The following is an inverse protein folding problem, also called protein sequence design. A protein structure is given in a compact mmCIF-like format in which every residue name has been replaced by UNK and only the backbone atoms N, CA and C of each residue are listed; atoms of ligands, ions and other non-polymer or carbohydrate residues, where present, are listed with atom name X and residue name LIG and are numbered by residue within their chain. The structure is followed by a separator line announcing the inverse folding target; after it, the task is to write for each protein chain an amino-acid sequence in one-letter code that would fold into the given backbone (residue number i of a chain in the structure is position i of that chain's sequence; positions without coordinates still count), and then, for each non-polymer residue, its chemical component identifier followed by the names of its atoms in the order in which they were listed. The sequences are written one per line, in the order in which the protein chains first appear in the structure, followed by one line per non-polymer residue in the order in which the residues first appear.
data_IF_615997989516
#
_entry.id   IF_615997989516
#
_cell.length_a   1.000
_cell.length_b   1.000
_cell.length_c   1.000
_cell.angle_alpha   90.00
_cell.angle_beta   90.00
_cell.angle_gamma   90.00
#
_symmetry.space_group_name_H-M   'P 1'
#
loop_
_entity.id
_entity.type
_entity.pdbx_description
1 polymer ?
#
# COMPACT_ATOMS: atom_id res chain seq x y z
N UNK A 1 5.14 10.33 -3.69
CA UNK A 1 5.12 10.70 -5.57
C UNK A 1 6.11 9.88 -5.80
N UNK A 2 5.61 9.06 -6.99
CA UNK A 2 6.41 8.60 -7.98
C UNK A 2 7.79 8.50 -7.96
N UNK A 3 8.28 9.30 -7.50
CA UNK A 3 10.05 9.62 -7.10
C UNK A 3 10.61 8.82 -6.60
N UNK A 4 10.64 7.82 -5.32
CA UNK A 4 11.00 7.44 -4.60
C UNK A 4 11.86 5.78 -5.44
N UNK A 5 11.03 5.54 -6.27
CA UNK A 5 10.70 4.46 -7.36
C UNK A 5 12.23 5.23 -8.71
N UNK A 6 11.59 6.32 -9.14
CA UNK A 6 11.95 7.11 -10.13
C UNK A 6 13.46 7.40 -9.80
N UNK A 7 13.93 7.84 -8.06
CA UNK A 7 15.08 8.03 -7.68
C UNK A 7 15.74 7.02 -7.86
N UNK A 8 15.07 5.75 -7.36
CA UNK A 8 16.13 4.24 -7.38
C UNK A 8 16.23 4.36 -8.59
N UNK A 9 15.72 4.17 -9.50
CA UNK A 9 16.49 4.27 -11.30
C UNK A 9 17.26 5.07 -11.79
N UNK A 10 16.92 6.73 -11.00
CA UNK A 10 18.06 7.91 -11.09
C UNK A 10 19.69 7.02 -11.93
N UNK A 11 20.31 6.95 -12.61
CA UNK A 11 21.87 6.13 -12.61
C UNK A 11 22.61 6.34 -11.40
N UNK A 12 22.67 7.74 -10.91
CA UNK A 12 23.47 8.22 -10.04
C UNK A 12 22.84 7.67 -8.38
N UNK A 13 21.89 7.84 -8.26
CA UNK A 13 20.64 6.97 -7.12
C UNK A 13 21.14 5.49 -7.18
N UNK A 14 21.00 5.05 -8.48
CA UNK A 14 21.10 3.37 -8.25
C UNK A 14 22.18 3.01 -8.34
N UNK A 15 23.30 3.48 -9.02
CA UNK A 15 24.86 3.44 -8.32
C UNK A 15 25.29 3.44 -6.94
N UNK A 16 24.64 4.51 -6.19
CA UNK A 16 25.11 4.50 -5.37
C UNK A 16 24.73 3.40 -4.30
N UNK A 17 23.36 2.98 -4.59
CA UNK A 17 22.06 1.83 -3.68
C UNK A 17 22.63 0.60 -3.87
N UNK A 18 23.71 0.28 -5.48
CA UNK A 18 23.81 -0.87 -5.38
C UNK A 18 24.96 -0.94 -4.98
N UNK A 19 25.59 -2.34 -4.01
CA UNK A 19 26.60 -2.34 -3.04
C UNK A 19 26.96 -3.90 -3.32
N UNK A 20 26.05 -4.77 -4.11
CA UNK A 20 26.95 -5.97 -4.42
C UNK A 20 25.97 -6.44 -5.29
N UNK A 21 27.48 -7.68 -6.41
CA UNK A 21 26.44 -8.42 -7.02
C UNK A 21 26.19 -9.85 -6.97
N UNK A 22 25.17 -10.10 -6.20
CA UNK A 22 24.46 -11.66 -5.63
C UNK A 22 24.50 -12.49 -6.89
N UNK A 23 25.23 -13.81 -6.42
CA UNK A 23 24.67 -14.79 -7.81
C UNK A 23 24.45 -16.03 -6.45
N UNK A 24 23.38 -16.55 -7.01
CA UNK A 24 22.63 -17.74 -6.51
C UNK A 24 23.53 -19.29 -6.92
N UNK A 25 24.30 -19.10 -7.98
CA UNK A 25 24.80 -20.29 -8.12
C UNK A 25 26.17 -20.43 -7.04
N UNK A 26 26.67 -19.08 -6.33
CA UNK A 26 27.81 -19.79 -5.54
C UNK A 26 26.83 -20.38 -4.11
N UNK A 27 25.75 -19.84 -4.02
CA UNK A 27 25.35 -20.58 -2.44
C UNK A 27 24.58 -21.91 -2.60
N UNK A 28 24.64 -22.75 -3.65
CA UNK A 28 24.63 -23.86 -4.12
C UNK A 28 25.33 -24.48 -4.47
N UNK A 29 26.43 -23.72 -5.35
CA UNK A 29 27.99 -24.55 -4.70
C UNK A 29 28.76 -24.90 -3.38
N UNK A 30 28.36 -24.04 -2.88
CA UNK A 30 28.98 -24.01 -1.28
C UNK A 30 28.16 -25.28 -0.66
N UNK A 31 26.72 -25.21 -0.72
CA UNK A 31 25.91 -26.28 -0.15
C UNK A 31 25.94 -27.45 -0.43
N UNK A 32 26.62 -27.88 -1.99
CA UNK A 32 26.93 -28.93 -2.33
C UNK A 32 28.42 -29.58 -1.70
N UNK A 33 29.28 -28.13 -1.84
CA UNK A 33 30.35 -28.60 -0.97
C UNK A 33 30.65 -28.99 -0.26
N UNK A 34 30.09 -28.55 0.98
CA UNK A 34 30.23 -28.94 2.33
C UNK A 34 29.33 -29.97 2.70
N UNK A 35 28.53 -30.81 1.90
CA UNK A 35 28.11 -32.10 2.28
C UNK A 35 27.11 -32.26 3.30
N UNK A 36 25.89 -32.99 3.59
CA UNK A 36 24.82 -33.03 4.27
C UNK A 36 24.42 -33.05 6.04
N UNK A 37 25.87 -32.90 6.50
CA UNK A 37 26.29 -33.13 7.93
C UNK A 37 26.74 -31.95 8.59
N UNK A 38 27.00 -30.20 7.50
CA UNK A 38 27.31 -29.59 8.57
C UNK A 38 26.25 -28.63 9.24
N UNK A 39 25.65 -28.20 10.67
CA UNK A 39 24.66 -27.59 10.80
C UNK A 39 25.01 -25.93 9.95
N UNK A 40 24.21 -26.01 8.79
CA UNK A 40 24.93 -24.71 7.68
C UNK A 40 23.81 -23.71 7.57
N UNK A 41 24.21 -22.88 8.76
CA UNK A 41 23.52 -21.74 9.21
C UNK A 41 23.18 -21.04 7.84
N UNK A 42 21.96 -21.02 7.10
CA UNK A 42 21.46 -20.61 6.05
C UNK A 42 21.11 -18.96 5.95
N UNK A 43 21.63 -18.41 7.10
CA UNK A 43 21.99 -16.98 7.80
C UNK A 43 23.00 -16.25 6.60
N UNK A 44 24.40 -16.72 6.47
CA UNK A 44 25.24 -16.49 5.77
C UNK A 44 25.34 -16.08 4.48
N UNK A 45 24.39 -16.77 3.82
CA UNK A 45 24.86 -16.54 1.86
C UNK A 45 23.20 -15.89 1.52
N UNK A 46 22.35 -15.12 2.17
CA UNK A 46 21.15 -14.37 1.23
C UNK A 46 21.66 -13.42 1.44
N UNK A 47 21.09 -12.89 -0.04
CA UNK A 47 21.15 -11.44 -0.54
C UNK A 47 21.25 -10.44 0.47
N UNK A 48 22.07 -9.69 0.71
CA UNK A 48 21.75 -8.95 1.56
C UNK A 48 20.71 -7.63 1.55
N UNK A 49 19.81 -7.23 2.91
CA UNK A 49 18.91 -6.23 2.46
C UNK A 49 19.45 -5.23 3.15
N UNK A 50 19.01 -3.73 2.56
CA UNK A 50 18.93 -2.52 2.88
C UNK A 50 18.20 -3.19 4.49
N UNK A 51 18.06 -1.93 5.60
CA UNK A 51 17.62 -1.81 6.92
C UNK A 51 16.27 -1.44 6.62
N UNK A 52 14.83 -2.84 6.63
CA UNK A 52 13.39 -2.87 6.51
C UNK A 52 12.79 -2.45 5.01
N UNK A 53 13.27 -1.18 4.66
CA UNK A 53 12.45 -0.57 3.44
C UNK A 53 13.01 -0.25 2.04
N UNK A 54 14.28 -0.85 1.96
CA UNK A 54 15.25 -0.57 0.77
C UNK A 54 15.37 -1.44 -0.24
N UNK A 55 15.02 -2.77 0.28
CA UNK A 55 14.59 -3.75 -0.40
C UNK A 55 16.54 -4.19 -0.53
N UNK A 56 16.91 -5.29 -1.65
CA UNK A 56 18.10 -5.84 -1.92
C UNK A 56 19.21 -4.63 -2.05
N UNK A 57 20.51 -4.91 -1.21
CA UNK A 57 21.75 -4.51 -1.92
C UNK A 57 22.02 -4.14 -3.47
N UNK A 58 21.73 -5.58 -3.73
CA UNK A 58 21.87 -5.75 -5.77
C UNK A 58 20.61 -5.11 -6.01
N UNK A 59 20.59 -4.05 -6.82
CA UNK A 59 20.05 -3.54 -7.60
C UNK A 59 19.33 -4.23 -9.00
N UNK A 60 19.83 -4.91 -9.53
CA UNK A 60 19.55 -5.99 -10.38
C UNK A 60 18.99 -7.46 -9.90
N UNK A 61 19.22 -7.51 -8.96
CA UNK A 61 18.76 -8.67 -8.01
C UNK A 61 17.00 -8.32 -7.26
N UNK A 62 16.62 -6.60 -7.46
CA UNK A 62 15.82 -5.80 -7.15
C UNK A 62 15.04 -5.57 -8.16
N UNK A 63 15.09 -5.33 -9.20
CA UNK A 63 14.34 -5.35 -9.99
C UNK A 63 13.87 -6.86 -10.73
N UNK A 64 14.65 -7.80 -10.77
CA UNK A 64 13.88 -9.02 -11.03
C UNK A 64 12.93 -9.97 -10.31
N UNK A 65 13.53 -9.49 -8.94
CA UNK A 65 12.37 -9.62 -7.87
C UNK A 65 10.86 -8.84 -7.90
N UNK A 66 10.91 -7.38 -8.35
CA UNK A 66 9.91 -6.70 -8.42
C UNK A 66 9.26 -7.06 -9.93
N UNK A 67 9.77 -7.32 -10.87
CA UNK A 67 9.53 -8.01 -12.14
C UNK A 67 8.43 -9.53 -11.95
N UNK A 68 9.22 -10.31 -10.86
CA UNK A 68 8.46 -11.45 -10.51
C UNK A 68 7.12 -11.26 -9.47
N UNK A 69 7.62 -10.47 -8.94
CA UNK A 69 6.64 -10.22 -7.84
C UNK A 69 4.92 -9.69 -8.82
N UNK A 70 5.23 -8.31 -9.65
CA UNK A 70 4.26 -8.04 -10.66
C UNK A 70 3.62 -9.29 -11.13
N UNK A 71 4.10 -9.84 -11.74
CA UNK A 71 3.65 -11.25 -12.23
C UNK A 71 3.09 -11.93 -11.82
N UNK A 72 3.25 -12.68 -10.73
CA UNK A 72 2.90 -13.23 -9.60
C UNK A 72 1.63 -12.88 -8.71
N UNK A 73 1.58 -11.63 -8.33
CA UNK A 73 0.69 -11.24 -6.97
C UNK A 73 -0.75 -10.07 -7.94
N UNK A 74 -0.86 -10.30 -9.28
CA UNK A 74 -1.75 -9.65 -9.94
C UNK A 74 -3.01 -9.49 -9.76
N UNK A 75 -3.23 -10.73 -9.04
CA UNK A 75 -4.65 -11.13 -8.69
C UNK A 75 -4.43 -10.29 -6.94
N UNK A 76 -3.78 -9.80 -6.62
CA UNK A 76 -4.18 -9.41 -5.07
C UNK A 76 -3.90 -7.99 -5.48
N UNK A 77 -2.91 -7.43 -6.35
CA UNK A 77 -3.73 -5.57 -7.04
C UNK A 77 -4.98 -5.79 -7.88
N UNK A 78 -5.29 -7.06 -8.33
CA UNK A 78 -7.01 -6.72 -8.94
C UNK A 78 -8.12 -6.76 -7.71
N UNK A 79 -7.93 -7.39 -6.58
CA UNK A 79 -8.77 -7.78 -5.69
C UNK A 79 -8.61 -6.17 -4.34
N UNK A 80 -7.41 -5.55 -4.39
CA UNK A 80 -6.92 -4.38 -4.03
C UNK A 80 -7.51 -3.28 -4.30
N UNK A 81 -7.80 -3.28 -5.73
CA UNK A 81 -8.41 -2.11 -6.45
C UNK A 81 -9.81 -2.40 -6.07
N UNK A 82 -10.32 -3.98 -6.39
CA UNK A 82 -11.97 -3.57 -6.03
C UNK A 82 -12.37 -3.17 -4.86
N UNK A 83 -11.39 -4.02 -4.10
CA UNK A 83 -12.07 -3.09 -2.16
C UNK A 83 -11.87 -1.66 -2.47
N UNK A 84 -10.96 -1.15 -2.91
CA UNK A 84 -10.98 0.41 -2.90
C UNK A 84 -11.74 1.03 -3.57
N UNK A 85 -12.04 0.42 -4.32
CA UNK A 85 -13.50 0.73 -5.31
C UNK A 85 -14.83 1.18 -4.41
N UNK A 86 -15.12 -0.40 -3.61
CA UNK A 86 -16.31 -0.48 -2.92
C UNK A 86 -16.19 -0.03 -1.76
N UNK A 87 -14.85 0.59 -0.81
CA UNK A 87 -14.61 0.87 0.27
C UNK A 87 -15.24 2.45 -0.36
N UNK A 88 -14.53 3.03 -1.14
CA UNK A 88 -14.87 4.30 -1.67
C UNK A 88 -16.34 4.40 -1.96
N UNK A 89 -17.00 3.43 -2.55
CA UNK A 89 -18.33 3.55 -2.93
C UNK A 89 -19.38 3.75 -1.48
N UNK A 90 -18.92 2.63 -0.73
CA UNK A 90 -19.73 2.59 0.52
C UNK A 90 -19.27 3.91 0.67
N UNK A 91 -18.31 4.39 1.39
CA UNK A 91 -18.15 5.47 2.02
C UNK A 91 -18.98 6.69 1.52
N UNK A 92 -19.29 7.30 0.58
CA UNK A 92 -19.89 8.24 -0.87
C UNK A 92 -21.25 7.40 -0.19
N UNK A 93 -21.75 6.59 -0.23
CA UNK A 93 -22.44 6.03 -0.66
C UNK A 93 -23.70 6.29 1.24
N UNK A 94 -23.33 6.08 1.62
CA UNK A 94 -23.31 6.20 3.31
C UNK A 94 -23.42 7.63 3.76
N UNK A 95 -22.91 8.54 3.13
CA UNK A 95 -22.80 10.01 3.62
C UNK A 95 -24.00 10.69 2.33
N UNK A 96 -24.29 10.16 1.17
CA UNK A 96 -25.31 10.58 0.70
C UNK A 96 -26.99 10.30 1.34
N UNK A 97 -26.83 9.20 1.86
CA UNK A 97 -28.08 8.68 2.62
C UNK A 97 -28.33 9.31 3.72
N UNK A 98 -27.10 9.73 4.38
CA UNK A 98 -27.39 10.87 5.62
C UNK A 98 -27.82 12.39 4.88
N UNK A 99 -27.28 12.84 4.02
CA UNK A 99 -27.90 14.08 3.67
C UNK A 99 -29.10 14.36 3.05
N UNK A 100 -29.67 13.05 2.54
CA UNK A 100 -31.32 12.82 2.05
C UNK A 100 -31.91 13.45 2.94
N UNK A 101 -31.85 13.31 4.37
CA UNK A 101 -32.49 14.12 5.56
C UNK A 101 -32.64 15.20 5.73
N UNK A 102 -31.14 15.88 5.95
CA UNK A 102 -30.95 17.28 5.64
C UNK A 102 -31.22 17.95 4.67
N UNK A 103 -30.86 17.82 3.49
CA UNK A 103 -31.61 18.59 2.40
C UNK A 103 -33.02 18.68 2.16
N UNK A 104 -33.66 17.50 2.58
CA UNK A 104 -35.24 17.23 3.06
C UNK A 104 -35.33 18.61 3.71
N UNK A 105 -34.93 18.97 5.09
CA UNK A 105 -35.27 19.42 6.16
C UNK A 105 -34.69 21.54 5.50
N UNK A 106 -33.31 21.29 5.07
CA UNK A 106 -33.28 22.17 4.46
C UNK A 106 -34.28 22.98 3.21
N UNK A 107 -34.84 22.28 2.47
CA UNK A 107 -36.17 22.35 1.75
C UNK A 107 -37.22 22.84 2.44
N UNK A 108 -37.43 22.34 3.70
CA UNK A 108 -38.57 23.13 4.50
C UNK A 108 -38.17 24.40 5.35
N UNK A 109 -36.98 25.12 5.12
CA UNK A 109 -36.49 25.99 5.68
C UNK A 109 -37.02 27.52 4.94
N UNK A 110 -37.88 28.36 5.89
CA UNK A 110 -38.00 29.92 5.14
C UNK A 110 -36.77 30.85 4.42
N UNK A 111 -37.07 31.46 3.37
CA UNK A 111 -36.53 32.54 2.88
C UNK A 111 -35.10 32.92 3.51
N UNK A 112 -35.41 33.78 4.72
CA UNK A 112 -34.41 34.37 5.46
C UNK A 112 -33.82 33.16 5.96
N UNK A 113 -33.71 31.74 6.18
CA UNK A 113 -33.06 31.01 6.97
C UNK A 113 -32.01 30.20 5.49
N UNK A 114 -32.63 30.28 4.64
CA UNK A 114 -32.04 30.06 3.67
C UNK A 114 -30.87 30.96 3.23
N UNK A 115 -31.09 32.03 3.58
CA UNK A 115 -30.53 33.35 3.05
C UNK A 115 -29.03 33.32 4.02
N UNK A 116 -29.55 33.05 5.47
CA UNK A 116 -28.21 32.94 6.44
C UNK A 116 -27.58 31.70 6.27
N UNK A 117 -27.98 30.05 5.19
CA UNK A 117 -27.26 29.56 4.55
C UNK A 117 -26.55 29.60 3.31
N UNK A 118 -26.99 30.84 2.72
CA UNK A 118 -26.28 31.86 1.43
C UNK A 118 -24.79 32.16 1.89
N UNK A 119 -25.20 32.73 3.51
CA UNK A 119 -22.98 32.59 3.80
C UNK A 119 -22.00 31.47 3.54
N UNK A 120 -22.74 30.32 3.71
CA UNK A 120 -22.38 28.88 3.53
C UNK A 120 -22.38 28.02 1.86
N UNK A 121 -22.08 29.43 1.20
CA UNK A 121 -21.97 28.94 -0.51
C UNK A 121 -23.09 27.55 -0.62
N UNK A 122 -23.94 27.48 -0.89
CA UNK A 122 -24.55 25.86 -1.11
C UNK A 122 -25.42 25.84 -2.73
N UNK A 123 -25.30 26.84 -3.23
CA UNK A 123 -25.42 28.04 -4.37
C UNK A 123 -24.50 26.73 -5.48
N UNK A 124 -24.74 26.05 -6.37
CA UNK A 124 -24.02 25.67 -7.90
C UNK A 124 -22.92 25.14 -7.88
N UNK A 125 -21.63 25.98 -7.12
CA UNK A 125 -20.54 25.67 -7.17
C UNK A 125 -20.04 24.64 -6.12
N UNK A 126 -20.89 24.22 -5.25
CA UNK A 126 -20.96 23.79 -4.09
C UNK A 126 -20.64 22.13 -4.78
N UNK A 127 -22.11 21.74 -5.27
CA UNK A 127 -21.95 20.35 -6.15
C UNK A 127 -21.06 20.17 -7.03
N UNK A 128 -20.73 21.12 -8.03
CA UNK A 128 -19.14 20.73 -8.59
C UNK A 128 -17.83 21.01 -7.76
N UNK A 129 -17.90 21.32 -6.36
CA UNK A 129 -16.32 21.16 -5.76
C UNK A 129 -16.45 19.86 -5.20
N UNK A 130 -17.86 19.47 -4.69
CA UNK A 130 -17.71 18.11 -3.69
C UNK A 130 -17.81 16.83 -5.30
N UNK A 131 -18.43 16.89 -6.48
CA UNK A 131 -18.77 16.20 -7.07
C UNK A 131 -17.66 15.77 -7.69
N UNK A 132 -16.64 17.22 -7.89
CA UNK A 132 -15.89 16.72 -9.10
C UNK A 132 -14.38 16.17 -8.61
N UNK A 133 -13.79 16.52 -7.11
CA UNK A 133 -12.95 15.23 -6.68
C UNK A 133 -13.29 14.36 -6.51
N UNK A 134 -14.44 13.75 -6.36
CA UNK A 134 -15.68 12.49 -5.87
C UNK A 134 -14.97 11.52 -7.11
N UNK A 135 -15.73 12.11 -8.00
CA UNK A 135 -15.81 11.59 -9.58
C UNK A 135 -14.45 11.44 -10.12
N UNK A 136 -13.56 12.27 -9.72
CA UNK A 136 -11.91 11.91 -10.50
C UNK A 136 -11.21 11.19 -9.63
N UNK A 137 -11.53 11.19 -8.65
CA UNK A 137 -10.91 9.51 -7.46
C UNK A 137 -11.38 8.61 -7.97
N UNK A 138 -12.43 8.41 -8.56
CA UNK A 138 -13.55 7.23 -8.63
C UNK A 138 -12.51 6.70 -10.19
N UNK A 139 -12.72 7.92 -11.14
CA UNK A 139 -12.38 7.46 -12.49
C UNK A 139 -10.97 7.56 -12.39
N UNK A 140 -9.83 7.80 -11.50
CA UNK A 140 -8.62 6.96 -11.50
C UNK A 140 -8.11 5.56 -10.58
N UNK A 141 -9.39 5.31 -9.74
CA UNK A 141 -9.12 4.32 -9.42
C UNK A 141 -9.63 3.06 -10.43
N UNK A 142 -10.51 3.33 -11.62
CA UNK A 142 -11.14 2.34 -12.42
C UNK A 142 -10.15 2.48 -13.25
N UNK A 143 -9.70 3.86 -13.90
CA UNK A 143 -8.62 3.80 -15.06
C UNK A 143 -7.61 2.62 -14.26
N UNK A 144 -7.39 2.84 -13.29
CA UNK A 144 -5.97 2.46 -12.77
C UNK A 144 -6.05 0.75 -12.46
N UNK A 145 -7.27 0.43 -12.48
CA UNK A 145 -7.86 -0.94 -12.17
C UNK A 145 -8.04 -1.56 -14.06
N UNK A 146 -8.21 -0.86 -14.91
CA UNK A 146 -8.24 -1.50 -16.11
C UNK A 146 -6.94 -1.24 -16.74
N UNK A 147 -5.95 -0.38 -16.36
CA UNK A 147 -4.70 0.01 -16.85
C UNK A 147 -3.82 -1.42 -16.55
N UNK A 148 -4.08 -1.55 -15.06
CA UNK A 148 -3.44 -2.72 -14.47
C UNK A 148 -3.83 -4.07 -15.15
N UNK A 149 -4.59 -4.20 -15.33
CA UNK A 149 -5.52 -4.98 -16.20
C UNK A 149 -4.60 -5.08 -17.49
N UNK A 150 -5.01 -4.74 -18.40
CA UNK A 150 -4.48 -4.58 -19.63
C UNK A 150 -2.39 -4.81 -19.60
N UNK A 151 -1.96 -4.07 -19.03
CA UNK A 151 -0.86 -4.09 -18.65
C UNK A 151 -0.32 -6.02 -18.32
N UNK A 152 -1.07 -6.52 -17.74
CA UNK A 152 -0.83 -7.50 -17.32
C UNK A 152 -1.18 -8.77 -18.44
N UNK A 153 -2.76 -8.05 -19.03
CA UNK A 153 -3.00 -9.42 -20.03
C UNK A 153 -1.61 -9.40 -21.56
N UNK A 154 -1.53 -7.75 -21.89
CA UNK A 154 -0.83 -7.93 -22.85
C UNK A 154 -0.07 -8.03 -22.96
N UNK A 155 0.52 -8.99 -24.48
CA UNK A 155 1.49 -9.84 -24.69
C UNK A 155 2.50 -8.65 -25.05
N UNK A 156 2.58 -7.28 -25.36
CA UNK A 156 3.18 -6.49 -25.73
C UNK A 156 3.98 -5.66 -24.77
N UNK A 157 3.61 -5.60 -23.65
CA UNK A 157 4.28 -4.89 -22.50
C UNK A 157 5.31 -6.24 -21.67
N UNK A 158 6.64 -6.02 -21.78
CA UNK A 158 7.40 -7.10 -21.40
C UNK A 158 7.74 -6.51 -19.75
N UNK A 159 7.77 -5.16 -19.28
CA UNK A 159 8.42 -5.07 -17.94
C UNK A 159 6.51 -4.54 -17.55
N UNK A 160 6.49 -5.84 -16.50
CA UNK A 160 5.05 -5.81 -15.71
C UNK A 160 5.52 -5.02 -14.61
N UNK A 161 6.37 -4.75 -14.33
CA UNK A 161 6.88 -3.79 -12.82
C UNK A 161 6.12 -2.43 -12.98
N UNK A 162 5.72 -1.54 -14.53
CA UNK A 162 4.99 -0.85 -14.59
C UNK A 162 3.64 -0.40 -13.79
N UNK A 163 3.04 -1.56 -13.69
CA UNK A 163 1.80 -2.13 -12.74
C UNK A 163 2.23 -1.36 -11.10
N UNK A 164 3.20 -1.43 -10.53
CA UNK A 164 3.52 -1.02 -9.06
C UNK A 164 3.97 0.31 -9.16
N UNK A 165 4.29 0.92 -10.17
CA UNK A 165 4.61 2.25 -10.52
C UNK A 165 3.37 2.98 -10.90
N UNK A 166 2.51 2.43 -11.64
CA UNK A 166 0.78 2.59 -11.89
C UNK A 166 0.10 2.61 -10.72
N UNK A 167 0.12 1.58 -9.12
CA UNK A 167 -0.45 1.86 -8.34
C UNK A 167 0.18 2.93 -7.19
N UNK A 168 0.91 3.29 -7.41
CA UNK A 168 2.13 3.95 -6.66
C UNK A 168 1.42 5.68 -6.94
N UNK A 169 0.70 5.87 -8.53
CA UNK A 169 0.74 6.88 -8.95
C UNK A 169 -0.56 7.34 -8.52
N UNK A 170 -1.57 6.22 -8.65
CA UNK A 170 -3.43 6.27 -8.45
C UNK A 170 -3.53 6.50 -7.39
N UNK A 171 -2.39 5.73 -6.09
CA UNK A 171 -3.18 6.20 -4.72
C UNK A 171 -2.27 7.82 -4.59
N UNK A 172 -1.55 7.96 -5.11
CA UNK A 172 -0.93 9.81 -4.35
C UNK A 172 -1.82 10.63 -5.39
N UNK A 173 -2.41 10.23 -6.48
CA UNK A 173 -3.35 11.25 -7.08
C UNK A 173 -4.54 10.85 -6.05
N UNK A 174 -5.30 10.00 -5.20
CA UNK A 174 -6.21 9.94 -4.65
C UNK A 174 -5.82 10.36 -2.96
N UNK A 175 -4.35 10.71 -2.71
CA UNK A 175 -4.42 11.27 -1.33
C UNK A 175 -4.27 12.82 -2.09
N UNK A 176 -3.77 13.28 -3.25
CA UNK A 176 -3.55 14.46 -3.15
C UNK A 176 -5.07 15.08 -3.71
N UNK A 177 -6.43 14.28 -4.53
CA UNK A 177 -7.30 14.77 -4.55
C UNK A 177 -8.33 15.02 -3.36
N UNK A 178 -8.27 14.05 -2.64
CA UNK A 178 -8.66 13.70 -1.19
C UNK A 178 -8.63 14.89 -0.35
N UNK A 179 -7.62 14.86 -0.22
CA UNK A 179 -6.48 16.09 1.01
C UNK A 179 -7.22 17.09 0.15
N UNK A 180 -7.12 17.53 -1.42
CA UNK A 180 -7.74 18.95 -1.47
C UNK A 180 -9.57 18.81 -0.54
N UNK A 181 -10.15 18.09 -1.42
CA UNK A 181 -11.41 17.78 -1.10
C UNK A 181 -11.89 17.82 0.82
N UNK A 182 -11.28 17.43 1.37
CA UNK A 182 -10.91 17.42 3.14
C UNK A 182 -10.71 18.46 3.39
N UNK A 183 -9.74 19.29 3.00
CA UNK A 183 -9.14 20.54 3.47
C UNK A 183 -10.30 21.68 3.19
N UNK A 184 -11.09 21.81 2.53
CA UNK A 184 -12.54 22.82 2.37
C UNK A 184 -13.72 22.03 3.15
N UNK A 185 -13.92 20.78 2.92
CA UNK A 185 -14.91 20.02 3.45
C UNK A 185 -14.86 19.67 4.94
N UNK A 186 -14.28 19.94 5.87
CA UNK A 186 -13.95 19.26 6.83
C UNK A 186 -14.91 20.16 8.00
N UNK A 187 -15.46 20.82 7.49
CA UNK A 187 -15.82 22.58 8.63
C UNK A 187 -17.54 21.65 7.84
N UNK A 188 -18.12 21.81 6.98
CA UNK A 188 -19.34 21.27 6.88
C UNK A 188 -19.26 19.67 7.47
N UNK A 189 -18.29 19.02 7.50
CA UNK A 189 -18.85 17.79 8.02
C UNK A 189 -18.67 17.27 9.85
N UNK A 190 -17.91 18.85 9.97
CA UNK A 190 -17.90 18.90 11.41
C UNK A 190 -19.36 19.44 11.88
N UNK A 191 -19.92 20.30 10.94
CA UNK A 191 -21.62 20.69 11.17
C UNK A 191 -22.19 19.20 10.99
N UNK A 192 -22.10 18.59 10.72
CA UNK A 192 -23.21 17.66 10.08
C UNK A 192 -22.88 16.24 11.21
N UNK A 193 -21.57 15.94 11.55
CA UNK A 193 -21.05 14.33 12.41
C UNK A 193 -20.79 14.98 13.87
N UNK A 194 -21.19 16.48 14.40
CA UNK A 194 -20.65 16.90 15.39
C UNK A 194 -19.78 17.95 15.73
N UNK A 195 -19.91 18.17 16.42
CA UNK A 195 -17.93 19.64 17.08
C UNK A 195 -17.22 18.51 16.94
N UNK A 196 -16.07 18.53 16.50
CA UNK A 196 -14.69 17.56 16.48
C UNK A 196 -14.75 16.30 15.75
N UNK A 197 -15.99 16.37 15.00
CA UNK A 197 -15.84 15.00 13.75
C UNK A 197 -14.88 14.78 13.36
N UNK A 198 -14.20 15.82 12.89
CA UNK A 198 -13.39 15.41 11.48
C UNK A 198 -12.53 14.39 11.38
N UNK A 199 -11.88 14.13 12.91
CA UNK A 199 -10.98 12.52 12.84
C UNK A 199 -12.03 11.23 12.42
N UNK A 200 -13.25 11.51 12.52
CA UNK A 200 -13.95 9.79 12.36
C UNK A 200 -14.52 10.24 11.03
N UNK A 201 -14.83 11.23 10.46
CA UNK A 201 -14.84 11.27 8.56
C UNK A 201 -13.58 10.85 7.73
N UNK A 202 -12.61 11.33 8.40
CA UNK A 202 -11.27 11.17 7.73
C UNK A 202 -11.33 9.66 7.89
N UNK A 203 -11.31 8.75 9.14
CA UNK A 203 -11.30 7.51 9.19
C UNK A 203 -12.55 6.72 8.19
N UNK A 204 -13.24 7.12 8.56
CA UNK A 204 -14.44 6.42 7.58
C UNK A 204 -14.77 6.75 6.32
N UNK A 205 -14.68 8.03 5.71
CA UNK A 205 -15.20 8.17 4.14
C UNK A 205 -13.70 8.43 3.41
N UNK A 206 -12.59 8.92 4.77
CA UNK A 206 -11.58 9.44 3.25
C UNK A 206 -10.22 8.71 3.15
N UNK A 207 -9.72 7.87 4.57
CA UNK A 207 -8.53 7.17 4.44
C UNK A 207 -9.25 5.43 4.03
N UNK A 208 -10.50 4.92 4.44
CA UNK A 208 -10.56 3.84 4.36
C UNK A 208 -10.55 3.29 3.15
N UNK A 209 -10.66 3.64 2.24
CA UNK A 209 -10.22 2.77 0.45
C UNK A 209 -8.81 2.55 1.14
N UNK A 210 -7.95 3.31 1.57
CA UNK A 210 -6.19 2.96 1.83
C UNK A 210 -6.31 1.15 2.68
N UNK A 211 -7.23 0.76 2.74
CA UNK A 211 -7.13 -0.54 3.84
C UNK A 211 -6.94 -1.20 2.49
N UNK A 212 -7.27 -1.17 1.40
CA UNK A 212 -7.18 -1.77 0.13
C UNK A 212 -5.38 -2.17 -0.23
N UNK A 213 -4.90 -1.37 0.38
CA UNK A 213 -3.48 -1.49 0.35
C UNK A 213 -2.42 -2.38 1.19
N UNK A 214 -3.34 -2.97 2.39
CA UNK A 214 -2.96 -4.06 3.02
C UNK A 214 -3.22 -5.55 2.26
N UNK A 215 -3.91 -5.70 0.62
CA UNK A 215 -4.48 -6.90 0.38
C UNK A 215 -3.77 -6.71 -1.51
N UNK A 216 -3.17 -5.56 -1.30
CA UNK A 216 -2.37 -5.35 -3.21
C UNK A 216 -1.38 -6.14 -3.06
N UNK A 217 -0.54 -6.34 -1.59
CA UNK A 217 0.90 -7.27 -1.50
C UNK A 217 1.95 -6.27 -2.21
N UNK A 218 2.04 -5.34 -2.63
CA UNK A 218 3.10 -4.05 -3.09
C UNK A 218 4.44 -3.91 -2.12
N UNK A 219 5.34 -3.78 -2.96
CA UNK A 219 6.58 -3.49 -1.80
C UNK A 219 6.44 -2.05 -0.74
N UNK A 220 7.23 -2.89 0.27
CA UNK A 220 7.09 -2.29 1.95
C UNK A 220 7.03 -0.86 1.38
N UNK A 221 8.46 -0.37 0.86
CA UNK A 221 8.81 0.90 0.29
C UNK A 221 7.39 1.79 -0.23
N UNK A 222 6.65 1.51 -1.42
CA UNK A 222 5.83 2.29 -1.84
C UNK A 222 4.64 2.10 -0.63
N UNK A 223 4.11 0.91 -0.26
CA UNK A 223 3.22 1.45 0.78
C UNK A 223 3.53 2.54 1.93
N UNK A 224 4.71 2.22 2.39
CA UNK A 224 5.02 3.14 3.40
C UNK A 224 5.30 4.60 3.23
N UNK A 225 5.84 4.55 1.61
CA UNK A 225 5.91 6.05 1.10
C UNK A 225 4.34 6.88 1.05
N UNK A 226 3.26 5.99 0.39
CA UNK A 226 2.07 6.07 0.71
C UNK A 226 1.30 6.76 1.90
N UNK A 227 1.78 5.99 2.70
CA UNK A 227 1.10 6.11 4.18
C UNK A 227 2.14 7.41 5.00
N UNK A 228 3.07 7.55 4.89
CA UNK A 228 4.20 8.66 5.13
C UNK A 228 3.52 9.72 4.22
N UNK A 229 2.92 9.71 3.46
CA UNK A 229 2.29 11.33 2.73
C UNK A 229 0.92 11.39 3.25
N UNK A 230 0.06 10.31 3.71
CA UNK A 230 -1.48 10.16 4.59
C UNK A 230 -1.35 10.89 5.75
N UNK A 231 0.04 10.37 6.32
CA UNK A 231 0.30 11.18 7.86
C UNK A 231 0.63 12.23 7.85
N UNK A 232 1.45 12.90 6.52
CA UNK A 232 1.78 14.41 6.28
C UNK A 232 1.00 15.07 6.61
N UNK A 233 0.03 14.76 5.04
CA UNK A 233 -1.49 15.25 4.28
C UNK A 233 -1.94 15.68 5.73
N UNK A 234 -2.89 14.57 6.06
CA UNK A 234 -4.11 14.42 6.68
C UNK A 234 -3.98 14.73 7.88
N UNK A 235 -2.74 13.80 8.23
CA UNK A 235 -2.36 13.85 10.08
C UNK A 235 -1.50 15.15 10.57
N UNK A 236 -1.13 15.99 10.18
CA UNK A 236 0.12 16.74 10.38
C UNK A 236 -0.33 18.25 9.73
N UNK A 237 -0.19 17.94 8.39
CA UNK A 237 -0.50 19.62 7.55
C UNK A 237 -1.84 19.92 7.42
N UNK A 238 -2.62 19.24 7.01
CA UNK A 238 -4.23 19.84 7.21
C UNK A 238 -4.76 20.28 8.57
N UNK A 239 -4.52 19.56 9.25
CA UNK A 239 -4.69 19.88 10.84
C UNK A 239 -4.28 20.76 11.56
N UNK A 240 -3.55 21.29 11.31
CA UNK A 240 -2.24 22.35 11.77
C UNK A 240 -2.48 23.65 10.80
N UNK A 241 -2.80 23.78 9.57
CA UNK A 241 -2.92 24.91 8.74
C UNK A 241 -4.32 25.18 8.93
N UNK A 242 -5.40 24.53 8.75
CA UNK A 242 -7.02 24.54 9.45
C UNK A 242 -7.25 24.84 10.85
N UNK A 243 -6.60 24.91 11.70
CA UNK A 243 -6.28 25.45 13.23
C UNK A 243 -7.61 24.05 13.91
N UNK A 244 -7.59 22.89 13.32
CA UNK A 244 -8.79 21.74 13.10
C UNK A 244 -8.70 21.32 14.95
N UNK A 245 -7.47 21.62 15.58
CA UNK A 245 -6.81 20.99 16.66
C UNK A 245 -7.70 22.45 17.59
N UNK A 246 -8.03 23.75 17.28
CA UNK A 246 -8.94 24.39 17.90
C UNK A 246 -10.70 23.94 18.50
N UNK A 247 -11.16 23.15 17.53
CA UNK A 247 -12.35 22.52 17.67
C UNK A 247 -12.31 21.40 19.14
N UNK A 248 -11.00 21.70 19.73
CA UNK A 248 -10.97 20.40 20.80
C UNK A 248 -11.05 21.31 22.41
N UNK A 249 -11.04 22.27 21.86
CA UNK A 249 -11.54 23.51 23.14
C UNK A 249 -12.83 23.08 24.12
N UNK A 250 -12.60 23.70 25.37
CA UNK A 250 -12.96 23.16 26.18
C UNK A 250 -15.10 24.23 25.89
N UNK A 251 -14.58 25.17 25.40
CA UNK A 251 -16.17 25.98 25.18
C UNK A 251 -16.84 25.48 24.00
N UNK A 252 -16.18 24.70 23.06
CA UNK A 252 -17.15 24.45 22.05
C UNK A 252 -17.43 22.77 22.26
N UNK A 253 -16.89 22.17 23.26
CA UNK A 253 -17.37 21.19 23.71
C UNK A 253 -18.61 21.40 24.91
N UNK A 254 -18.68 22.27 25.38
CA UNK A 254 -20.06 23.08 25.90
C UNK A 254 -21.38 23.51 25.12
N UNK A 255 -21.19 23.98 24.25
CA UNK A 255 -22.24 23.87 22.78
C UNK A 255 -22.35 23.04 22.30
N UNK A 256 -21.33 21.66 22.47
CA UNK A 256 -21.86 20.15 21.63
C UNK A 256 -22.73 19.34 22.36
N UNK A 257 -22.68 19.19 23.57
CA UNK A 257 -23.27 18.78 24.81
C UNK A 257 -25.54 18.51 24.39
N UNK A 258 -25.53 17.57 24.38
CA UNK A 258 -27.39 17.57 24.28
C UNK A 258 -27.90 18.27 25.61
N UNK A 259 -28.74 19.03 25.94
CA UNK A 259 -29.38 20.17 26.88
C UNK A 259 -29.49 19.04 27.91
N UNK A 260 -29.52 17.96 28.15
CA UNK A 260 -30.01 16.67 29.45
C UNK A 260 -28.45 16.28 29.37
N UNK A 261 -27.24 16.42 28.92
CA UNK A 261 -25.72 16.46 29.60
C UNK A 261 -25.60 17.76 30.37
N UNK A 262 -26.04 18.81 29.93
CA UNK A 262 -25.37 20.17 30.15
C UNK A 262 -25.73 20.28 31.71
N UNK A 263 -26.78 20.21 31.81
CA UNK A 263 -27.11 20.58 33.54
C UNK A 263 -26.28 19.04 34.46
N UNK A 264 -26.19 17.78 34.01
CA UNK A 264 -25.83 16.83 34.59
C UNK A 264 -23.87 17.15 34.67
N UNK A 265 -23.34 18.04 33.13
CA UNK A 265 -22.02 18.10 33.38
C UNK A 265 -21.72 19.64 34.19
N UNK A 266 -22.32 20.15 35.21
CA UNK A 266 -21.87 20.82 36.11
C UNK A 266 -20.63 20.87 37.26
N UNK A 267 -20.83 21.92 37.60
CA UNK A 267 -20.14 22.19 39.13
C UNK A 267 -19.06 20.53 39.22
N UNK A 268 -19.15 19.65 40.14
CA UNK A 268 -18.29 18.19 40.62
C UNK A 268 -17.90 17.59 38.91
N UNK A 269 -18.83 17.85 38.60
CA UNK A 269 -18.84 16.48 37.47
C UNK A 269 -18.10 17.19 35.85
N UNK A 270 -17.67 18.20 35.90
CA UNK A 270 -17.73 19.23 34.58
C UNK A 270 -16.16 18.53 34.39
N UNK A 271 -14.89 18.10 35.28
CA UNK A 271 -13.67 18.08 34.62
C UNK A 271 -13.72 16.54 34.10
N UNK A 272 -15.17 15.75 34.45
CA UNK A 272 -15.00 14.16 34.28
C UNK A 272 -15.40 13.99 32.76
N UNK A 273 -16.46 15.36 32.52
CA UNK A 273 -17.36 15.20 31.67
C UNK A 273 -16.29 15.87 30.20
N UNK A 274 -15.64 16.86 30.18
CA UNK A 274 -14.28 17.21 29.53
C UNK A 274 -13.35 16.31 29.17
N UNK A 275 -13.17 15.60 30.59
CA UNK A 275 -12.26 14.40 29.98
C UNK A 275 -12.44 13.27 29.38
N UNK A 276 -13.78 12.63 29.75
CA UNK A 276 -14.48 11.52 29.03
C UNK A 276 -14.52 12.23 27.05
N UNK A 277 -15.16 13.22 27.11
CA UNK A 277 -14.86 14.11 25.40
C UNK A 277 -13.93 14.28 24.74
N UNK A 278 -12.34 14.65 25.72
CA UNK A 278 -11.37 14.77 25.24
C UNK A 278 -10.99 13.67 24.80
N UNK A 279 -11.33 12.46 25.46
CA UNK A 279 -11.01 10.94 25.16
C UNK A 279 -11.33 10.67 23.48
N UNK A 280 -12.80 10.56 23.79
CA UNK A 280 -13.96 10.11 22.74
C UNK A 280 -13.47 11.11 21.18
N UNK A 281 -12.25 12.06 21.48
CA UNK A 281 -12.25 12.98 19.91
C UNK A 281 -10.99 12.90 20.03
N UNK A 282 -10.01 12.42 21.11
CA UNK A 282 -8.46 11.90 20.77
C UNK A 282 -8.04 10.58 20.12
N UNK A 283 -9.29 9.79 20.73
CA UNK A 283 -9.39 8.38 20.21
C UNK A 283 -9.83 7.68 19.00
N UNK A 284 -10.42 8.46 18.02
CA UNK A 284 -10.36 8.57 16.35
C UNK A 284 -9.04 8.78 15.90
N UNK A 285 -8.21 9.85 16.08
CA UNK A 285 -7.11 10.22 16.01
C UNK A 285 -5.56 9.59 15.81
N UNK A 286 -5.95 8.92 17.32
CA UNK A 286 -4.83 7.32 17.82
C UNK A 286 -5.14 6.67 16.65
N UNK A 287 -6.70 6.34 16.64
CA UNK A 287 -6.94 5.13 15.60
C UNK A 287 -6.34 5.61 14.15
N UNK A 288 -6.50 6.39 13.55
CA UNK A 288 -5.76 6.82 12.85
C UNK A 288 -4.24 6.58 12.53
N UNK A 289 -3.54 7.05 13.48
CA UNK A 289 -2.30 6.78 13.62
C UNK A 289 -1.89 5.13 13.68
N UNK A 290 -2.73 4.42 14.29
CA UNK A 290 -2.39 2.86 14.26
C UNK A 290 -2.73 2.27 12.95
N UNK A 291 -3.79 2.35 12.04
CA UNK A 291 -4.43 2.39 11.19
C UNK A 291 -3.13 2.47 10.08
N UNK A 292 -2.96 3.20 10.07
CA UNK A 292 -0.90 3.97 9.39
C UNK A 292 0.10 3.39 9.29
N UNK A 293 -0.13 3.19 10.77
CA UNK A 293 1.18 2.05 11.21
C UNK A 293 0.93 0.82 10.87
N UNK A 294 -0.32 0.08 11.45
CA UNK A 294 -1.17 -1.05 10.85
C UNK A 294 -0.69 -1.92 9.39
N UNK A 295 -1.24 -0.86 8.30
CA UNK A 295 -0.90 -1.05 7.09
C UNK A 295 0.58 -0.71 6.62
N UNK A 296 1.31 -0.42 7.47
CA UNK A 296 3.00 -0.23 7.03
C UNK A 296 3.34 -1.73 7.79
N UNK A 297 2.87 -2.00 8.76
CA UNK A 297 3.46 -3.42 9.44
C UNK A 297 2.88 -4.72 8.55
N UNK A 298 1.62 -4.33 8.03
CA UNK A 298 1.22 -5.97 7.14
C UNK A 298 2.03 -5.66 5.98
N UNK A 299 2.19 -4.55 5.16
CA UNK A 299 3.10 -4.75 4.23
C UNK A 299 4.33 -5.45 4.12
N UNK A 300 4.81 -4.77 5.20
CA UNK A 300 6.05 -5.17 5.66
C UNK A 300 6.66 -6.90 5.57
N UNK A 301 5.66 -7.19 6.35
CA UNK A 301 5.71 -8.79 6.74
C UNK A 301 4.92 -9.44 5.40
N UNK A 302 4.28 -8.56 4.30
CA UNK A 302 3.91 -9.77 3.07
C UNK A 302 5.40 -9.23 2.60
N UNK A 303 5.67 -8.44 2.27
CA UNK A 303 6.76 -8.32 1.32
C UNK A 303 8.23 -9.27 2.13
N UNK A 304 8.28 -9.02 2.86
CA UNK A 304 9.14 -10.26 3.65
C UNK A 304 8.85 -11.46 3.37
N UNK A 305 8.08 -11.69 3.21
CA UNK A 305 7.42 -13.37 3.21
C UNK A 305 7.62 -13.48 1.79
N UNK A 306 6.99 -12.72 0.70
CA UNK A 306 6.94 -12.68 -1.01
C UNK A 306 8.63 -12.95 -1.20
N UNK A 307 9.91 -11.73 -0.40
CA UNK A 307 11.06 -12.02 -1.33
C UNK A 307 11.80 -13.45 -0.67
N UNK A 308 11.32 -13.84 0.72
CA UNK A 308 11.81 -15.09 0.82
C UNK A 308 11.42 -16.02 -0.14
N UNK A 309 10.08 -16.34 -0.72
CA UNK A 309 9.25 -17.35 -1.66
C UNK A 309 10.24 -17.31 -2.49
N UNK A 310 10.52 -15.73 -3.32
CA UNK A 310 10.96 -15.61 -4.69
C UNK A 310 12.99 -16.29 -4.40
N UNK A 311 13.52 -15.68 -3.39
CA UNK A 311 14.84 -16.79 -2.96
C UNK A 311 15.00 -17.96 -2.83
N UNK A 312 13.95 -18.68 -2.48
CA UNK A 312 13.71 -20.19 -2.27
C UNK A 312 13.83 -20.82 -3.79
N UNK A 313 12.66 -19.95 -4.82
CA UNK A 313 12.22 -20.24 -6.41
C UNK A 313 13.63 -20.17 -6.79
N UNK A 314 14.44 -18.93 -6.73
CA UNK A 314 15.71 -18.97 -7.26
C UNK A 314 16.53 -20.44 -6.97
N UNK A 315 16.81 -20.53 -5.56
CA UNK A 315 17.73 -21.23 -5.19
C UNK A 315 17.08 -22.78 -5.66
N UNK A 316 16.27 -23.41 -5.48
CA UNK A 316 15.44 -24.39 -6.06
C UNK A 316 15.60 -24.36 -7.93
N UNK A 317 15.63 -23.55 -8.86
CA UNK A 317 16.09 -22.96 -9.94
C UNK A 317 16.87 -23.24 -10.02
N UNK A 318 17.92 -22.96 -9.31
CA UNK A 318 19.55 -23.27 -9.42
C UNK A 318 19.86 -24.44 -9.50
N UNK A 319 19.57 -25.25 -8.00
CA UNK A 319 19.85 -26.31 -7.97
C UNK A 319 19.41 -27.39 -9.35
N UNK A 320 18.30 -27.23 -9.63
CA UNK A 320 17.13 -28.30 -10.73
C UNK A 320 18.32 -28.17 -12.19
N UNK A 321 19.00 -27.12 -12.56
CA UNK A 321 19.66 -26.96 -13.47
C UNK A 321 21.15 -27.54 -13.45
N UNK A 322 21.51 -27.12 -11.95
CA UNK A 322 22.92 -28.56 -11.92
C UNK A 322 22.47 -29.67 -12.18
N UNK A 323 21.57 -30.40 -11.28
CA UNK A 323 20.76 -31.50 -11.44
C UNK A 323 20.80 -31.89 -12.59
N UNK A 324 19.72 -30.98 -13.60
CA UNK A 324 20.19 -31.40 -15.17
C UNK A 324 21.58 -31.81 -16.00
N UNK A 325 22.27 -30.61 -15.70
CA UNK A 325 23.86 -30.52 -16.25
C UNK A 325 24.58 -31.86 -15.62
N UNK A 326 24.35 -32.26 -14.34
CA UNK A 326 25.32 -33.20 -13.26
C UNK A 326 23.99 -34.85 -14.07
N UNK A 327 23.54 -34.93 -14.75
CA UNK A 327 22.59 -35.88 -15.13
C UNK A 327 23.00 -35.97 -16.52
N UNK A 328 22.87 -35.14 -17.50
CA UNK A 328 23.72 -34.70 -18.72
C UNK A 328 25.49 -35.61 -19.03
N UNK A 329 25.95 -35.01 -18.17
CA UNK A 329 27.00 -35.32 -17.90
C UNK A 329 27.32 -37.03 -17.48
N UNK A 330 26.52 -37.28 -16.48
CA UNK A 330 26.53 -38.60 -16.21
C UNK A 330 26.04 -39.72 -17.06
N UNK A 331 25.30 -39.08 -17.96
CA UNK A 331 24.65 -39.50 -19.35
C UNK A 331 26.02 -39.92 -20.49
N UNK A 332 26.67 -38.59 -20.81
CA UNK A 332 28.02 -38.43 -21.60
C UNK A 332 28.76 -39.66 -21.48
N UNK A 333 29.02 -39.44 -20.13
CA UNK A 333 30.24 -40.70 -19.66
C UNK A 333 30.09 -42.06 -19.47
N UNK A 334 28.64 -42.30 -19.21
CA UNK A 334 28.42 -43.83 -19.64
C UNK A 334 28.39 -44.32 -21.07
N UNK A 335 27.75 -42.91 -21.71
CA UNK A 335 27.93 -43.62 -23.57
C UNK A 335 29.58 -43.94 -24.00
N UNK A 336 30.17 -42.85 -23.45
CA UNK A 336 31.76 -43.08 -23.47
C UNK A 336 32.72 -43.89 -23.25
N UNK A 337 32.40 -44.45 -21.83
CA UNK A 337 32.24 -46.23 -21.10
C UNK A 337 31.79 -47.06 -22.31
N UNK A 338 30.85 -46.89 -22.53
CA UNK A 338 30.30 -48.27 -23.79
C UNK A 338 30.74 -48.36 -24.56
N UNK A 339 31.27 -46.92 -25.22
CA UNK A 339 32.13 -47.14 -26.09
C UNK A 339 33.69 -47.35 -25.84
N UNK A 340 34.11 -46.95 -25.14
CA UNK A 340 35.36 -47.50 -24.84
C UNK A 340 34.95 -49.30 -24.80
N UNK A 341 34.64 -50.18 -24.20
CA UNK A 341 34.14 -51.35 -24.10
C UNK A 341 33.80 -52.02 -24.84
N UNK A 342 33.38 -51.35 -26.03
CA UNK A 342 33.00 -52.19 -27.59
C UNK A 342 34.57 -52.17 -27.98
N UNK A 343 35.08 -50.93 -28.11
CA UNK A 343 36.12 -50.43 -29.31
C UNK A 343 37.47 -51.66 -28.48
N UNK A 344 37.37 -52.10 -27.43
CA UNK A 344 38.52 -52.80 -26.53
C UNK A 344 37.92 -54.32 -26.85
N UNK A 345 36.76 -54.75 -26.97
CA UNK A 345 36.39 -55.84 -27.26
C UNK A 345 36.35 -56.05 -29.25
N UNK A 346 36.78 -55.13 -29.60
CA UNK A 346 36.88 -55.55 -30.94
C UNK A 346 38.15 -55.52 -31.27
N UNK A 347 39.28 -54.83 -30.30
CA UNK A 347 40.71 -54.77 -30.60
C UNK A 347 40.99 -56.04 -30.13
N UNK A 348 40.83 -56.83 -28.49
CA UNK A 348 40.48 -58.22 -28.29
C UNK A 348 40.52 -59.21 -29.35
N UNK A 349 39.72 -58.90 -30.56
CA UNK A 349 39.18 -60.07 -31.42
C UNK A 349 40.13 -59.87 -32.38
N UNK A 350 40.38 -58.43 -32.79
CA UNK A 350 41.93 -58.68 -33.70
C UNK A 350 43.10 -58.79 -33.54
N UNK A 351 43.00 -59.37 -31.95
CA UNK A 351 44.53 -59.42 -32.00
C UNK A 351 44.35 -61.35 -31.94
N UNK A 352 43.40 -61.78 -31.71
CA UNK A 352 43.06 -63.22 -31.84
C UNK A 352 43.34 -63.59 -33.62
#
# INVERSE_FOLDING_TARGET
MVFVDLLFRTPCFRSWLHREDYKFENEVDDVVAEGPTSSFSFRNHRPKRYLALLGFKDRNLEDEYLEDLARSKKASVFVGYAIAIVLFFVGSFLDSLQQIRMNKAIEEFTTEQRAKLGEYEYGGSMTAKENTPIALTMAFLVIGLAATVVINLSKSVHQKRLVLNLCSLVFTLYIALMGYFFSWSWNVENYVYGVGAWPIVLTVYILSPLLALMSMQLPSSITFQLMSLVSIVFLLILPLVQNMFAEFSHENWMQSLDPVWVDECNDDLEGACVQDWKFKVVFPYVLLWTMVVGISVVSEIQDRENRRAWENKRVMEVQMEKLAESAKKREEYLVEEHKKKEDTIIEMFKSF
#
